data_IF_026965023701
#
_entry.id   IF_026965023701
#
_cell.length_a   1.000
_cell.length_b   1.000
_cell.length_c   1.000
_cell.angle_alpha   90.00
_cell.angle_beta   90.00
_cell.angle_gamma   90.00
#
_symmetry.space_group_name_H-M   'P 1'
#
loop_
_entity.id
_entity.type
_entity.pdbx_description
1 polymer ?
#
# COMPACT_ATOMS: atom_id res chain seq x y z
N UNK A 1 22.35 41.64 4.07
CA UNK A 1 21.89 40.22 2.64
C UNK A 1 22.07 39.89 3.91
N UNK A 2 20.32 38.96 4.51
CA UNK A 2 19.82 38.27 5.52
C UNK A 2 19.95 37.02 4.17
N UNK A 3 20.72 35.87 4.22
CA UNK A 3 20.03 34.69 4.04
C UNK A 3 18.65 33.80 4.43
N UNK A 4 17.79 34.17 3.97
CA UNK A 4 16.66 33.81 4.55
C UNK A 4 16.65 32.26 4.57
N UNK A 5 16.38 31.63 5.89
CA UNK A 5 16.38 30.18 6.01
C UNK A 5 15.41 29.77 5.43
N UNK A 6 15.12 28.93 4.50
CA UNK A 6 13.79 28.22 3.75
C UNK A 6 13.58 27.56 4.90
N UNK A 7 12.34 27.42 5.48
CA UNK A 7 11.79 27.08 5.84
C UNK A 7 11.32 25.44 5.65
N UNK A 8 12.05 24.62 5.56
CA UNK A 8 11.36 23.21 5.73
C UNK A 8 9.98 22.97 6.14
N UNK A 9 9.20 23.52 4.99
CA UNK A 9 7.30 22.98 5.54
C UNK A 9 7.95 21.70 5.40
N UNK A 10 7.02 20.88 5.99
CA UNK A 10 6.76 19.61 6.30
C UNK A 10 6.43 19.00 5.12
N UNK A 11 7.13 17.85 4.09
CA UNK A 11 6.44 17.43 2.91
C UNK A 11 5.35 16.85 3.31
N UNK A 12 4.08 17.82 2.53
CA UNK A 12 2.67 16.78 2.53
C UNK A 12 2.83 15.41 1.86
N UNK A 13 2.05 14.48 3.11
CA UNK A 13 2.10 13.31 1.93
C UNK A 13 0.46 13.16 1.60
N UNK A 14 0.72 13.13 0.21
CA UNK A 14 -0.54 13.22 -0.87
C UNK A 14 -1.06 11.78 -0.93
N UNK A 15 -2.21 11.62 -0.62
CA UNK A 15 -2.58 10.37 -0.11
C UNK A 15 -3.84 10.09 -1.77
N UNK A 16 -3.77 9.58 -2.69
CA UNK A 16 -4.74 9.22 -3.85
C UNK A 16 -5.63 8.29 -4.19
N UNK A 17 -6.49 8.08 -3.54
CA UNK A 17 -7.30 6.83 -3.84
C UNK A 17 -8.32 6.60 -5.13
N UNK A 18 -7.19 5.77 -5.56
CA UNK A 18 -8.07 5.45 -7.18
C UNK A 18 -9.44 3.83 -6.86
N UNK A 19 -10.43 4.53 -7.02
CA UNK A 19 -11.61 3.18 -7.11
C UNK A 19 -11.89 3.10 -7.87
N UNK A 20 -12.64 1.46 -8.81
CA UNK A 20 -12.99 1.25 -9.57
C UNK A 20 -14.48 0.63 -9.38
N UNK A 21 -15.34 1.12 -10.19
CA UNK A 21 -15.65 1.45 -10.79
C UNK A 21 -16.93 2.03 -11.27
N UNK A 22 -16.56 3.27 -12.09
CA UNK A 22 -18.22 3.43 -13.18
C UNK A 22 -17.26 4.83 -14.27
N UNK A 23 -16.70 3.32 -15.04
CA UNK A 23 -15.99 3.54 -16.15
C UNK A 23 -15.14 2.88 -17.33
N UNK A 24 -14.82 1.32 -17.09
CA UNK A 24 -14.82 0.14 -18.08
C UNK A 24 -13.38 0.42 -18.29
N UNK A 25 -12.36 0.84 -17.33
CA UNK A 25 -11.35 -0.12 -17.55
C UNK A 25 -11.09 -1.49 -17.03
N UNK A 26 -10.34 -2.08 -17.61
CA UNK A 26 -10.44 -3.19 -17.16
C UNK A 26 -9.12 -3.43 -15.72
N UNK A 27 -9.40 -4.08 -14.67
CA UNK A 27 -8.28 -3.95 -14.11
C UNK A 27 -7.07 -4.42 -14.15
N UNK A 28 -6.34 -4.73 -15.25
CA UNK A 28 -5.06 -4.66 -15.80
C UNK A 28 -4.70 -3.11 -16.00
N UNK A 29 -5.06 -2.33 -16.57
CA UNK A 29 -5.08 -1.06 -16.53
C UNK A 29 -5.10 -0.27 -14.80
N UNK A 30 -5.84 -0.94 -13.87
CA UNK A 30 -5.99 -0.02 -12.83
C UNK A 30 -4.67 -0.04 -11.81
N UNK A 31 -4.53 -1.52 -11.45
CA UNK A 31 -2.84 -1.79 -11.81
C UNK A 31 -1.44 -1.83 -11.87
N UNK A 32 -0.70 -1.73 -11.50
CA UNK A 32 0.57 -1.50 -11.44
C UNK A 32 0.90 -3.09 -11.80
N UNK A 33 1.94 -3.20 -13.17
CA UNK A 33 2.27 -4.39 -13.18
C UNK A 33 2.79 -5.11 -11.98
N UNK A 34 2.38 -6.30 -11.74
CA UNK A 34 3.34 -7.33 -10.61
C UNK A 34 3.51 -8.66 -10.88
N UNK A 35 4.36 -9.28 -9.85
CA UNK A 35 4.44 -10.68 -9.97
C UNK A 35 5.66 -11.10 -10.46
N UNK A 36 5.99 -12.34 -10.27
CA UNK A 36 7.54 -12.66 -10.59
C UNK A 36 7.86 -12.57 -12.09
N UNK A 37 7.20 -12.19 -12.82
CA UNK A 37 7.50 -11.59 -14.23
C UNK A 37 8.20 -10.33 -14.74
N UNK A 38 7.18 -9.71 -13.65
CA UNK A 38 7.98 -8.12 -13.37
C UNK A 38 9.06 -8.17 -12.16
N UNK A 39 9.53 -8.86 -11.87
CA UNK A 39 10.73 -9.18 -10.98
C UNK A 39 10.45 -8.80 -9.64
N UNK A 40 9.45 -9.22 -8.92
CA UNK A 40 8.81 -8.52 -7.77
C UNK A 40 9.51 -9.89 -6.74
N UNK A 41 9.23 -9.65 -5.48
CA UNK A 41 9.86 -10.57 -4.59
C UNK A 41 8.71 -10.85 -4.15
N UNK A 42 8.44 -12.19 -3.19
CA UNK A 42 7.26 -11.98 -2.49
C UNK A 42 7.25 -12.34 -1.07
N UNK A 43 6.48 -12.49 -0.63
CA UNK A 43 6.83 -12.71 1.22
C UNK A 43 6.35 -14.06 1.25
N UNK A 44 6.67 -14.56 2.46
CA UNK A 44 6.33 -16.60 2.42
C UNK A 44 4.79 -16.44 2.80
N UNK A 45 4.42 -17.85 1.90
CA UNK A 45 3.41 -17.94 2.28
C UNK A 45 2.75 -18.49 3.41
N UNK A 46 2.36 -17.80 3.89
CA UNK A 46 2.15 -18.01 5.62
C UNK A 46 0.70 -17.32 5.85
N UNK A 47 0.19 -17.38 7.65
CA UNK A 47 -0.61 -16.21 7.59
C UNK A 47 -0.48 -14.92 8.05
N UNK A 48 0.43 -15.05 9.21
CA UNK A 48 1.18 -13.47 9.71
C UNK A 48 3.00 -13.19 8.99
N UNK A 49 2.48 -13.72 7.72
CA UNK A 49 3.87 -13.57 7.11
C UNK A 49 4.77 -12.13 6.77
N UNK A 50 5.52 -11.96 6.24
CA UNK A 50 6.20 -10.70 6.64
C UNK A 50 7.35 -10.64 5.92
N UNK A 51 7.82 -9.54 4.34
CA UNK A 51 9.17 -9.24 4.20
C UNK A 51 10.16 -9.54 4.96
N UNK A 52 11.32 -9.62 4.73
CA UNK A 52 12.40 -9.20 5.60
C UNK A 52 12.11 -7.79 5.47
N UNK A 53 13.28 -7.29 6.11
CA UNK A 53 13.58 -5.09 6.24
C UNK A 53 14.06 -5.04 4.74
N UNK A 54 13.38 -4.34 3.92
CA UNK A 54 13.82 -3.40 2.52
C UNK A 54 14.33 -2.46 2.67
N UNK A 55 15.97 -2.19 2.29
CA UNK A 55 16.23 -0.72 2.37
C UNK A 55 15.98 -0.36 1.38
N UNK A 56 15.42 1.06 1.24
CA UNK A 56 15.00 1.89 0.45
C UNK A 56 16.20 2.59 -0.37
N UNK A 57 16.27 2.36 -1.89
CA UNK A 57 16.74 2.85 -2.87
C UNK A 57 16.83 4.78 -2.45
N UNK A 58 15.72 5.51 -2.14
CA UNK A 58 15.55 7.10 -2.13
C UNK A 58 14.58 6.39 -0.79
N UNK A 59 15.09 7.68 0.18
CA UNK A 59 14.36 8.07 1.61
C UNK A 59 13.11 8.58 1.27
N UNK A 60 12.42 8.12 1.90
CA UNK A 60 11.07 8.22 1.93
C UNK A 60 9.96 8.95 2.98
N UNK A 61 9.56 10.35 2.84
CA UNK A 61 9.00 11.21 3.83
C UNK A 61 8.02 10.72 4.17
N UNK A 62 7.30 10.39 5.54
CA UNK A 62 6.38 9.59 5.82
C UNK A 62 5.56 10.72 6.89
N UNK A 63 5.04 11.40 7.48
CA UNK A 63 4.65 12.17 8.33
C UNK A 63 5.60 13.08 8.81
N UNK A 64 6.13 13.80 7.82
CA UNK A 64 7.74 14.30 7.98
C UNK A 64 8.49 14.02 8.15
N UNK A 65 8.66 12.55 8.87
CA UNK A 65 9.85 11.53 9.15
C UNK A 65 10.71 10.70 7.91
N UNK A 66 11.81 10.76 7.63
CA UNK A 66 12.52 9.92 6.68
C UNK A 66 12.49 8.69 6.80
N UNK A 67 11.82 7.99 6.39
CA UNK A 67 12.42 6.56 6.05
C UNK A 67 13.33 6.13 4.74
N UNK A 68 14.07 4.84 5.68
CA UNK A 68 14.77 4.45 4.53
C UNK A 68 14.93 2.76 4.37
N UNK A 69 13.76 2.24 5.14
CA UNK A 69 13.46 0.60 5.30
C UNK A 69 11.89 0.60 5.50
N UNK A 70 11.51 -0.06 4.98
CA UNK A 70 10.17 -0.50 5.16
C UNK A 70 10.06 -2.26 5.10
N UNK A 71 8.98 -2.65 5.67
CA UNK A 71 8.64 -4.17 5.41
C UNK A 71 7.28 -3.95 4.88
N UNK A 72 6.78 -5.11 4.07
CA UNK A 72 5.32 -5.41 3.63
C UNK A 72 4.92 -6.94 4.38
N UNK A 73 3.91 -6.47 5.10
CA UNK A 73 2.94 -7.33 5.54
C UNK A 73 2.01 -8.40 5.06
N UNK A 74 1.37 -9.63 4.84
CA UNK A 74 0.15 -10.60 4.05
C UNK A 74 -0.64 -9.94 4.82
N UNK A 75 -1.05 -9.33 6.22
CA UNK A 75 -2.49 -8.14 6.74
C UNK A 75 -2.72 -7.56 6.06
N UNK A 76 -1.48 -7.20 4.75
CA UNK A 76 -2.19 -5.44 3.98
C UNK A 76 -1.75 -4.65 4.47
N UNK A 77 -0.50 -4.72 5.20
CA UNK A 77 0.28 -3.39 5.66
C UNK A 77 1.70 -3.09 4.85
N UNK A 78 1.97 -2.21 4.56
CA UNK A 78 3.20 -1.77 4.35
C UNK A 78 3.87 -0.54 5.70
N UNK A 79 4.76 -0.86 6.28
CA UNK A 79 5.21 -0.20 7.74
C UNK A 79 6.46 -0.49 7.79
N UNK A 80 6.94 1.45 8.59
CA UNK A 80 8.31 1.67 7.78
C UNK A 80 9.04 1.62 8.94
N UNK A 81 10.27 0.90 9.00
CA UNK A 81 11.45 1.17 9.84
C UNK A 81 11.38 0.13 10.92
N UNK A 82 10.00 -0.48 11.22
CA UNK A 82 9.77 -1.47 11.93
C UNK A 82 8.42 -2.38 11.35
N UNK A 83 8.68 -3.39 11.56
CA UNK A 83 7.25 -4.85 10.82
C UNK A 83 6.00 -4.34 12.07
N UNK A 84 4.69 -4.84 11.06
CA UNK A 84 3.59 -4.60 12.21
C UNK A 84 3.28 -6.50 11.92
N UNK A 85 2.76 -6.72 13.43
CA UNK A 85 2.57 -8.40 13.26
C UNK A 85 0.94 -8.63 13.90
N UNK A 86 0.14 -7.39 13.83
CA UNK A 86 -1.19 -7.42 14.01
C UNK A 86 -2.19 -7.61 13.03
N UNK A 87 -2.85 -8.34 13.52
CA UNK A 87 -4.11 -9.21 12.48
C UNK A 87 -5.05 -9.18 12.39
N UNK A 88 -5.66 -8.31 13.80
CA UNK A 88 -6.44 -7.27 13.89
C UNK A 88 -6.76 -5.86 13.56
N UNK A 89 -7.85 -5.23 12.73
CA UNK A 89 -7.17 -4.28 12.05
C UNK A 89 -8.25 -2.99 13.49
N UNK A 90 -6.91 -2.09 13.61
CA UNK A 90 -7.34 -0.98 14.49
C UNK A 90 -8.61 0.48 13.33
N UNK A 91 -9.30 1.03 13.85
CA UNK A 91 -10.03 2.00 13.56
C UNK A 91 -9.08 3.07 13.09
N UNK A 92 -8.92 4.10 12.33
CA UNK A 92 -8.02 4.97 12.05
C UNK A 92 -8.87 6.08 12.88
N UNK A 93 -8.62 7.40 12.72
CA UNK A 93 -6.51 7.13 13.20
C UNK A 93 -6.42 6.80 14.43
N UNK A 94 -5.14 6.26 13.63
CA UNK A 94 -3.69 5.74 15.15
C UNK A 94 -2.86 6.45 15.38
N UNK A 95 -2.83 7.43 16.27
CA UNK A 95 -1.68 8.70 16.81
C UNK A 95 -1.20 7.74 17.92
N UNK A 96 0.08 7.75 17.53
CA UNK A 96 1.25 7.11 18.39
C UNK A 96 1.57 6.03 17.94
N UNK A 97 0.74 5.19 17.20
CA UNK A 97 0.87 3.52 16.32
C UNK A 97 2.49 3.74 15.37
N UNK A 98 3.08 3.11 15.39
CA UNK A 98 3.90 2.66 13.90
C UNK A 98 3.88 3.13 12.64
N UNK A 99 4.76 4.03 12.21
CA UNK A 99 4.18 4.59 10.56
C UNK A 99 3.88 3.01 9.78
N UNK A 100 2.64 3.45 9.34
CA UNK A 100 2.40 2.53 8.21
C UNK A 100 1.18 3.06 7.32
N UNK A 101 1.16 2.07 5.95
CA UNK A 101 0.51 2.55 4.70
C UNK A 101 -0.48 1.72 4.71
N UNK A 102 -2.13 1.29 5.29
CA UNK A 102 -3.21 -0.24 5.27
C UNK A 102 -3.85 0.17 3.76
N UNK A 103 -3.45 -0.17 2.87
CA UNK A 103 -4.43 -0.32 1.09
C UNK A 103 -5.43 -1.37 1.74
N UNK A 104 -5.19 -2.33 2.20
CA UNK A 104 -6.24 -2.64 3.11
C UNK A 104 -6.10 -4.29 4.56
N UNK A 105 -5.52 -3.18 5.22
CA UNK A 105 -5.19 -4.03 6.77
C UNK A 105 -6.52 -5.04 6.82
N UNK A 106 -6.50 -6.56 7.05
CA UNK A 106 -6.76 -7.12 7.41
C UNK A 106 -6.43 -8.70 8.18
N UNK A 107 -7.44 -9.42 8.66
CA UNK A 107 -6.61 -11.00 8.66
C UNK A 107 -6.28 -11.92 7.66
N UNK A 108 -5.79 -11.56 6.45
CA UNK A 108 -5.02 -12.02 5.82
C UNK A 108 -4.28 -13.63 5.80
N UNK A 109 -4.60 -15.03 5.33
CA UNK A 109 -3.80 -16.10 5.15
C UNK A 109 -3.74 -16.32 3.50
N UNK A 110 -2.31 -16.24 3.26
CA UNK A 110 -2.03 -16.57 1.75
C UNK A 110 -1.72 -18.52 1.84
N UNK A 111 -1.69 -18.98 3.10
CA UNK A 111 -1.74 -20.67 2.76
C UNK A 111 -3.08 -20.83 2.16
N UNK A 112 -3.79 -20.15 2.39
CA UNK A 112 -5.43 -20.66 1.56
C UNK A 112 -5.40 -20.17 0.27
N UNK A 113 -5.15 -19.04 -0.01
CA UNK A 113 -5.25 -18.34 -1.40
C UNK A 113 -4.54 -17.45 -1.66
N UNK A 114 -3.84 -16.41 -3.23
CA UNK A 114 -3.01 -15.86 -3.25
C UNK A 114 -1.42 -15.86 -2.74
N UNK A 115 -0.66 -14.73 -3.22
CA UNK A 115 0.45 -14.32 -2.85
C UNK A 115 0.50 -12.67 -2.76
N UNK A 116 1.80 -12.49 -2.26
CA UNK A 116 1.72 -10.81 -1.98
C UNK A 116 3.38 -10.75 -2.20
N UNK A 117 2.96 -9.89 -3.41
CA UNK A 117 4.29 -9.48 -4.16
C UNK A 117 5.02 -7.79 -3.81
N UNK A 118 6.04 -7.69 -3.95
CA UNK A 118 7.01 -6.15 -4.05
C UNK A 118 8.01 -6.29 -4.86
N UNK A 119 8.33 -4.70 -5.25
CA UNK A 119 9.53 -4.67 -5.80
C UNK A 119 9.73 -3.08 -5.37
N UNK A 120 10.76 -2.35 -5.94
CA UNK A 120 11.45 -0.96 -6.03
C UNK A 120 11.35 -0.60 -7.54
N UNK A 121 11.22 0.29 -7.95
CA UNK A 121 11.45 0.58 -9.32
C UNK A 121 11.54 2.05 -9.11
N UNK A 122 12.44 1.96 -10.87
CA UNK A 122 12.63 3.54 -11.32
C UNK A 122 12.43 3.37 -12.91
N UNK A 123 11.48 2.52 -13.23
CA UNK A 123 11.29 2.20 -15.03
C UNK A 123 10.87 3.63 -14.94
N UNK A 124 11.22 3.94 -16.33
CA UNK A 124 10.97 5.27 -16.74
C UNK A 124 9.40 5.36 -17.74
N UNK A 125 9.01 4.52 -17.88
CA UNK A 125 7.51 3.94 -17.95
C UNK A 125 6.60 4.03 -17.17
N UNK A 126 6.89 3.20 -15.70
CA UNK A 126 6.26 3.53 -14.73
C UNK A 126 5.89 4.85 -14.07
N UNK A 127 7.34 5.61 -13.58
CA UNK A 127 7.80 7.33 -13.47
C UNK A 127 6.26 7.72 -14.24
N UNK A 128 6.96 7.96 -15.76
CA UNK A 128 6.03 8.78 -16.45
C UNK A 128 4.45 8.30 -16.05
N UNK A 129 4.25 7.08 -15.87
CA UNK A 129 2.24 6.76 -15.56
C UNK A 129 2.24 7.35 -14.12
N UNK A 130 3.11 7.45 -13.35
CA UNK A 130 2.77 7.93 -11.67
C UNK A 130 2.43 9.22 -12.35
N UNK A 131 3.70 10.24 -12.54
CA UNK A 131 3.51 11.52 -13.12
C UNK A 131 2.01 11.84 -13.25
N UNK A 132 1.51 11.32 -14.55
CA UNK A 132 0.13 11.37 -15.20
C UNK A 132 -1.37 11.62 -14.19
N UNK A 133 -1.28 9.97 -13.52
CA UNK A 133 -2.05 9.70 -12.48
C UNK A 133 -1.95 11.03 -10.96
N UNK A 134 -0.78 10.81 -10.54
CA UNK A 134 -0.53 12.02 -9.50
C UNK A 134 -1.00 13.62 -9.44
N UNK A 135 -0.85 13.80 -10.86
CA UNK A 135 -0.66 15.23 -11.59
C UNK A 135 -1.93 15.86 -11.01
N UNK A 136 -3.57 15.42 -11.01
CA UNK A 136 -4.49 15.67 -10.59
C UNK A 136 -4.33 15.89 -8.72
N UNK A 137 -3.56 15.12 -8.18
CA UNK A 137 -3.71 15.48 -6.75
C UNK A 137 -3.04 16.83 -6.67
N UNK A 138 -1.97 17.07 -6.73
CA UNK A 138 -1.41 18.80 -7.03
C UNK A 138 -2.20 19.74 -7.25
N UNK A 139 -2.22 20.88 -6.06
CA UNK A 139 -2.82 22.29 -7.00
C UNK A 139 -2.31 22.76 -8.30
N UNK A 140 -2.81 23.17 -9.40
CA UNK A 140 -2.58 23.39 -10.67
C UNK A 140 -1.32 24.78 -10.20
N UNK A 141 -1.10 24.97 -9.61
CA UNK A 141 -0.09 26.34 -9.43
C UNK A 141 1.09 26.37 -9.02
N UNK A 142 1.15 24.67 -8.38
CA UNK A 142 2.25 24.30 -8.17
C UNK A 142 3.17 23.03 -9.18
N UNK A 143 4.04 22.75 -9.06
CA UNK A 143 5.10 21.95 -9.88
C UNK A 143 4.43 20.22 -10.57
N UNK A 144 4.13 20.08 -11.36
CA UNK A 144 3.78 18.63 -11.80
C UNK A 144 4.50 17.27 -10.60
N UNK A 145 4.02 16.55 -10.30
CA UNK A 145 5.17 15.53 -9.15
C UNK A 145 6.17 14.67 -10.28
N UNK A 146 6.77 14.58 -10.48
CA UNK A 146 8.41 14.26 -11.09
C UNK A 146 9.19 12.94 -10.18
N UNK A 147 8.04 11.96 -9.80
CA UNK A 147 8.95 10.82 -8.90
C UNK A 147 10.21 10.14 -9.66
N UNK A 148 11.05 9.91 -8.99
CA UNK A 148 12.48 9.05 -9.37
C UNK A 148 12.24 7.96 -9.14
N UNK A 149 11.21 7.55 -7.94
CA UNK A 149 11.48 6.38 -7.45
C UNK A 149 10.05 5.88 -7.19
N UNK A 150 9.58 4.56 -7.01
CA UNK A 150 8.40 4.11 -6.64
C UNK A 150 8.91 2.67 -5.61
N UNK A 151 7.87 2.22 -5.03
CA UNK A 151 7.59 1.13 -4.33
C UNK A 151 6.54 0.51 -4.79
N UNK A 152 6.40 -0.69 -5.06
CA UNK A 152 4.79 -1.38 -6.04
C UNK A 152 4.69 -2.90 -5.04
N UNK A 153 3.92 -2.32 -4.24
CA UNK A 153 3.26 -3.66 -3.37
C UNK A 153 2.00 -4.10 -3.68
N UNK A 154 1.29 -5.62 -3.66
CA UNK A 154 0.06 -6.42 -4.49
C UNK A 154 -0.45 -7.20 -3.65
N UNK A 155 -1.32 -6.98 -3.14
CA UNK A 155 -1.85 -8.42 -2.56
C UNK A 155 -2.55 -9.21 -3.84
N UNK A 156 -2.31 -10.30 -4.23
CA UNK A 156 -3.04 -10.82 -5.29
C UNK A 156 -3.80 -11.74 -4.83
N UNK A 157 -5.46 -11.85 -5.00
CA UNK A 157 -6.31 -13.23 -5.01
C UNK A 157 -5.89 -13.02 -3.70
N UNK A 158 -5.89 -12.65 -2.45
CA UNK A 158 -5.56 -13.78 -1.23
C UNK A 158 -6.92 -13.54 -0.81
N UNK A 159 -6.55 -14.78 0.50
CA UNK A 159 -7.64 -15.13 0.85
C UNK A 159 -7.89 -14.75 1.81
N UNK A 160 -8.91 -14.65 3.32
CA UNK A 160 -8.95 -14.56 4.89
C UNK A 160 -8.69 -15.63 5.36
N UNK A 161 -8.10 -15.31 6.92
CA UNK A 161 -8.17 -16.24 7.63
C UNK A 161 -9.39 -16.99 7.80
N UNK A 162 -8.92 -18.48 8.06
CA UNK A 162 -10.31 -19.12 7.89
C UNK A 162 -11.33 -19.26 7.12
N UNK A 163 -10.97 -19.02 5.71
CA UNK A 163 -11.82 -18.91 4.79
C UNK A 163 -12.61 -20.53 4.53
N UNK A 164 -13.86 -21.16 4.82
CA UNK A 164 -14.22 -21.91 3.96
C UNK A 164 -15.52 -21.67 2.71
N UNK A 165 -14.56 -20.40 1.75
CA UNK A 165 -15.02 -19.91 0.34
C UNK A 165 -14.08 -19.73 -0.68
N UNK A 166 -14.27 -19.85 -1.81
CA UNK A 166 -13.18 -19.51 -2.98
C UNK A 166 -13.24 -17.62 -3.22
N UNK A 167 -13.52 -16.80 -2.11
CA UNK A 167 -13.61 -15.22 -2.10
C UNK A 167 -11.98 -14.95 -1.72
N UNK A 168 -11.64 -13.74 -2.42
CA UNK A 168 -10.51 -13.40 -3.01
C UNK A 168 -10.30 -11.89 -3.07
N UNK A 169 -9.42 -11.35 -2.52
CA UNK A 169 -9.31 -9.70 -2.57
C UNK A 169 -8.03 -9.88 -3.53
N UNK A 170 -7.92 -8.82 -4.21
CA UNK A 170 -6.41 -8.05 -5.09
C UNK A 170 -6.88 -6.87 -4.61
N UNK A 171 -5.56 -6.39 -4.33
CA UNK A 171 -5.42 -4.82 -4.06
C UNK A 171 -4.03 -4.39 -3.64
N UNK A 172 -3.64 -3.12 -4.26
CA UNK A 172 -2.11 -2.64 -4.49
C UNK A 172 -1.96 -1.34 -3.51
N UNK A 173 -0.52 -1.35 -3.24
CA UNK A 173 -0.29 0.00 -2.53
C UNK A 173 0.85 0.41 -3.56
N UNK A 174 1.15 1.78 -3.89
CA UNK A 174 2.33 2.49 -4.78
C UNK A 174 2.94 3.65 -4.03
N UNK A 175 3.84 3.35 -3.33
CA UNK A 175 4.71 4.25 -2.90
C UNK A 175 5.46 5.13 -3.76
N UNK A 176 5.71 6.47 -4.22
CA UNK A 176 6.43 7.13 -5.10
C UNK A 176 6.98 8.67 -4.06
N UNK A 177 8.56 8.99 -4.60
CA UNK A 177 8.67 9.82 -4.72
C UNK A 177 10.09 10.72 -5.42
N UNK A 178 9.92 12.36 -5.27
CA UNK A 178 10.88 12.85 -6.36
C UNK A 178 12.12 13.36 -5.22
N UNK A 179 12.31 12.85 -4.09
CA UNK A 179 13.53 12.88 -2.88
C UNK A 179 12.80 14.37 -2.05
N UNK A 180 11.58 14.88 -2.55
CA UNK A 180 10.89 16.08 -1.80
C UNK A 180 9.86 15.93 -1.05
N UNK A 181 9.04 15.24 -1.90
CA UNK A 181 6.93 15.11 -1.17
C UNK A 181 7.26 13.81 -1.98
N UNK A 182 6.54 13.00 -1.19
CA UNK A 182 5.87 11.80 -1.00
C UNK A 182 4.38 11.30 -1.58
N UNK A 183 4.49 10.35 -2.26
CA UNK A 183 2.59 10.06 -2.55
C UNK A 183 2.77 8.37 -2.11
N UNK A 184 1.53 8.35 -1.93
CA UNK A 184 0.73 7.33 -1.82
C UNK A 184 -0.38 7.08 -2.14
N UNK A 185 -0.32 5.88 -3.35
CA UNK A 185 -1.67 5.42 -4.10
C UNK A 185 -1.55 4.32 -4.04
N UNK A 186 -3.33 3.98 -3.46
CA UNK A 186 -4.04 2.70 -3.12
C UNK A 186 -5.14 2.38 -4.67
N UNK A 187 -4.71 1.09 -4.81
CA UNK A 187 -5.47 0.51 -6.29
C UNK A 187 -5.72 -0.50 -5.80
N UNK A 188 -7.54 -0.75 -5.99
CA UNK A 188 -8.51 -1.64 -5.78
C UNK A 188 -9.02 -2.38 -7.30
N UNK A 189 -8.22 -4.01 -7.06
CA UNK A 189 -8.97 -5.21 -7.92
C UNK A 189 -10.05 -5.23 -7.22
N UNK A 190 -10.26 -6.91 -7.58
CA UNK A 190 -11.54 -7.38 -7.07
C UNK A 190 -11.71 -7.39 -5.39
N UNK A 191 -12.69 -7.28 -4.98
CA UNK A 191 -12.34 -7.15 -3.59
C UNK A 191 -13.96 -7.78 -3.09
N UNK A 192 -13.85 -9.12 -2.43
CA UNK A 192 -15.08 -10.00 -2.06
C UNK A 192 -15.18 -10.29 -0.74
N UNK A 193 -13.99 -10.21 0.25
CA UNK A 193 -14.00 -10.08 1.46
C UNK A 193 -13.47 -9.14 2.47
N UNK A 194 -14.63 -8.62 3.90
CA UNK A 194 -13.61 -8.07 4.67
C UNK A 194 -13.18 -8.50 5.84
N UNK A 195 -13.72 -9.42 6.44
CA UNK A 195 -13.49 -9.96 7.80
C UNK A 195 -13.17 -11.47 7.86
N UNK A 196 -11.96 -11.44 8.60
CA UNK A 196 -11.20 -12.94 8.82
C UNK A 196 -12.27 -13.50 10.11
N UNK A 197 -12.39 -14.78 10.24
CA UNK A 197 -13.22 -15.60 11.15
C UNK A 197 -12.30 -15.16 12.84
N UNK A 198 -10.97 -14.70 12.85
CA UNK A 198 -10.73 -14.48 14.61
C UNK A 198 -11.26 -12.84 14.69
N UNK A 199 -11.54 -11.96 13.36
CA UNK A 199 -12.14 -10.94 14.02
C UNK A 199 -14.03 -11.29 13.71
N UNK A 200 -14.59 -12.16 14.05
CA UNK A 200 -16.10 -12.72 13.63
C UNK A 200 -16.35 -12.35 12.66
N UNK A 201 -15.80 -12.85 11.45
CA UNK A 201 -15.95 -12.89 9.90
C UNK A 201 -16.99 -14.28 9.68
N UNK A 202 -17.71 -14.34 9.00
CA UNK A 202 -18.54 -15.45 8.42
C UNK A 202 -17.26 -16.09 7.31
N UNK A 203 -17.69 -17.34 7.61
CA UNK A 203 -16.51 -18.30 7.14
C UNK A 203 -16.83 -18.46 5.43
N UNK A 204 -17.56 -18.57 5.35
CA UNK A 204 -18.44 -18.55 3.50
C UNK A 204 -18.29 -17.19 3.32
N UNK A 205 -18.58 -16.26 3.47
CA UNK A 205 -19.10 -15.19 2.90
C UNK A 205 -17.80 -13.74 2.89
N UNK A 206 -16.77 -13.77 4.12
CA UNK A 206 -16.19 -13.28 4.67
C UNK A 206 -16.61 -11.81 5.29
N UNK A 207 -17.45 -11.82 5.47
CA UNK A 207 -18.29 -10.31 6.29
C UNK A 207 -18.78 -10.78 7.82
N UNK A 208 -18.89 -9.39 8.18
CA UNK A 208 -19.91 -9.28 9.31
C UNK A 208 -18.53 -8.61 10.44
N UNK A 209 -18.63 -9.28 11.74
CA UNK A 209 -17.58 -8.74 12.68
C UNK A 209 -16.75 -7.44 12.75
N UNK A 210 -15.39 -7.26 12.85
CA UNK A 210 -14.61 -6.25 12.67
C UNK A 210 -14.31 -6.42 11.22
N UNK A 211 -14.59 -5.16 10.42
CA UNK A 211 -14.06 -5.43 8.86
C UNK A 211 -12.63 -4.80 8.92
N UNK A 212 -11.84 -4.84 8.01
CA UNK A 212 -10.59 -4.65 7.18
C UNK A 212 -10.54 -2.85 7.48
N UNK A 213 -9.60 -2.09 7.53
CA UNK A 213 -9.18 -0.66 7.63
C UNK A 213 -8.38 -0.47 6.22
N UNK A 214 -8.80 0.78 5.60
CA UNK A 214 -8.27 1.29 4.40
C UNK A 214 -7.41 2.70 5.36
N UNK A 215 -6.12 3.04 5.34
CA UNK A 215 -5.89 4.49 5.47
C UNK A 215 -4.38 4.57 5.66
N UNK A 216 -3.82 5.20 6.36
CA UNK A 216 -2.51 5.59 6.67
C UNK A 216 -2.23 5.86 8.21
N UNK A 217 -1.54 5.53 9.26
CA UNK A 217 -1.29 5.85 10.51
C UNK A 217 0.26 6.10 10.76
N UNK A 218 0.43 7.15 11.72
CA UNK A 218 1.98 7.78 11.94
C UNK A 218 1.22 8.91 13.33
#
# INVERSE_FOLDING_TARGET
MALGSRQMKAAPVLLLLLLGHTGGRPTSELLYPFGPEEGDAATPREDDGMSPEIALWETFSFYGVPHRSLYVNNNGVVSFGTGVSEFTPNPFPLPGHRPFVAPYWADVDTRLGGDVFYRQTRSPELLARLTRELAPAVPPTEEAPSPTWAFVATWDRVAFFGAASDKVNTFQAVLATDGVTSFIMLNYGDIQWTTGIANRGDPHTGLGGVPAQVGTGG
#
